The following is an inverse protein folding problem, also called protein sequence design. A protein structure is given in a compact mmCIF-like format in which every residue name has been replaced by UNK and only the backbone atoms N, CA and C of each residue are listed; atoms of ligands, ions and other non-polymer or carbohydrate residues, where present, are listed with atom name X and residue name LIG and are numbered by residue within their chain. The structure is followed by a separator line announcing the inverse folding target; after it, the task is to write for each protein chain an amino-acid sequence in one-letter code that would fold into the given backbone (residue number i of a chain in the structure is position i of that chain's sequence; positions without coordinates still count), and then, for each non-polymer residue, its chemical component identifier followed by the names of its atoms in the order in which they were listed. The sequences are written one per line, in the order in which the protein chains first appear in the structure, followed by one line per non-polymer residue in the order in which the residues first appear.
data_IF_197337530739
#
_entry.id   IF_197337530739
#
_cell.length_a   1.000
_cell.length_b   1.000
_cell.length_c   1.000
_cell.angle_alpha   90.00
_cell.angle_beta   90.00
_cell.angle_gamma   90.00
#
_symmetry.space_group_name_H-M   'P 1'
#
loop_
_entity.id
_entity.type
_entity.pdbx_description
1 polymer ?
#
# COMPACT_ATOMS: atom_id res chain seq x y z
N UNK A 1 -1.89 34.75 31.60
CA UNK A 1 -2.53 33.84 30.05
C UNK A 1 -1.70 33.18 28.94
N UNK A 2 -0.59 34.20 28.84
CA UNK A 2 0.21 33.52 27.67
C UNK A 2 0.72 31.99 27.81
N UNK A 3 1.36 31.54 29.14
CA UNK A 3 1.54 30.39 29.45
C UNK A 3 0.37 29.10 29.31
N UNK A 4 -0.50 29.70 30.14
CA UNK A 4 -1.36 28.73 29.44
C UNK A 4 -1.88 28.35 28.33
N UNK A 5 -1.76 29.21 27.28
CA UNK A 5 -1.87 28.68 26.11
C UNK A 5 -0.91 28.19 25.29
N UNK A 6 0.36 28.84 26.04
CA UNK A 6 1.63 27.70 25.14
C UNK A 6 1.15 26.12 26.12
N UNK A 7 0.70 26.00 27.26
CA UNK A 7 0.45 24.40 27.80
C UNK A 7 -0.61 23.57 26.99
N UNK A 8 -1.58 24.67 26.65
CA UNK A 8 -2.74 23.99 25.53
C UNK A 8 -2.27 23.29 24.46
N UNK A 9 -1.27 24.35 24.12
CA UNK A 9 -0.98 24.28 22.21
C UNK A 9 0.09 23.15 22.46
N UNK A 10 0.72 22.99 23.47
CA UNK A 10 1.84 21.68 23.77
C UNK A 10 0.82 20.12 24.03
N UNK A 11 -0.48 20.61 25.14
CA UNK A 11 -1.30 19.37 25.00
C UNK A 11 -1.95 18.91 24.09
N UNK A 12 -2.46 19.78 23.29
CA UNK A 12 -2.77 19.80 21.96
C UNK A 12 -2.09 19.23 20.40
N UNK A 13 -0.78 19.23 20.86
CA UNK A 13 0.49 18.15 20.24
C UNK A 13 0.81 17.13 20.61
N UNK A 14 -0.06 16.54 22.15
CA UNK A 14 0.26 14.85 22.78
C UNK A 14 -1.14 14.39 22.54
N UNK A 15 -1.93 15.19 21.57
CA UNK A 15 -2.97 13.61 21.56
C UNK A 15 -3.23 12.65 20.99
N UNK A 16 -2.78 11.66 21.21
CA UNK A 16 -2.25 10.47 20.90
C UNK A 16 -2.78 10.16 19.12
N UNK A 17 -1.80 9.31 18.27
CA UNK A 17 -1.96 8.82 17.19
C UNK A 17 -2.57 7.29 17.56
N UNK A 18 -3.52 6.92 16.32
CA UNK A 18 -4.21 5.82 16.12
C UNK A 18 -3.76 4.97 15.43
N UNK A 19 -3.06 4.36 15.34
CA UNK A 19 -2.07 3.13 14.17
C UNK A 19 -3.27 2.22 12.97
N UNK A 20 -2.72 2.35 12.07
CA UNK A 20 -3.70 1.10 11.27
C UNK A 20 -2.78 0.18 10.35
N UNK A 21 -1.46 0.80 9.69
CA UNK A 21 -0.85 0.17 9.16
C UNK A 21 0.86 0.28 9.47
N UNK A 22 1.41 -0.41 8.92
CA UNK A 22 3.01 -0.29 9.40
C UNK A 22 3.79 -0.60 7.85
N UNK A 23 4.36 0.61 7.14
CA UNK A 23 5.13 0.45 5.98
C UNK A 23 6.45 -0.51 6.41
N UNK A 24 7.04 -0.81 4.92
CA UNK A 24 7.28 -1.99 5.18
C UNK A 24 9.12 -0.90 5.31
N UNK A 25 10.34 -1.47 5.69
CA UNK A 25 11.18 -0.89 5.95
C UNK A 25 12.57 -0.85 4.22
N UNK A 26 13.51 -0.37 3.97
CA UNK A 26 14.18 -0.05 2.68
C UNK A 26 14.76 -1.70 3.34
N UNK A 27 15.48 -2.17 2.33
CA UNK A 27 16.50 -3.43 2.35
C UNK A 27 17.66 -2.50 2.41
N UNK A 28 19.28 -2.95 3.15
CA UNK A 28 20.52 -1.83 3.56
C UNK A 28 20.98 -1.47 1.66
N UNK A 29 20.61 -2.14 0.54
CA UNK A 29 21.00 -1.57 -0.59
C UNK A 29 19.29 -0.95 -0.96
N UNK A 30 19.40 0.05 -1.63
CA UNK A 30 18.15 1.29 -2.52
C UNK A 30 18.50 0.44 -4.03
N UNK A 31 17.34 0.53 -4.66
CA UNK A 31 17.28 0.61 -6.30
C UNK A 31 16.45 1.31 -6.83
N UNK A 32 16.88 2.03 -7.49
CA UNK A 32 15.82 3.36 -7.95
C UNK A 32 15.67 2.89 -9.64
N UNK A 33 15.00 2.88 -10.41
CA UNK A 33 14.81 2.26 -11.89
C UNK A 33 13.16 3.35 -12.31
N UNK A 34 14.07 4.53 -13.16
CA UNK A 34 13.25 5.07 -14.13
C UNK A 34 13.25 5.34 -15.39
N UNK A 35 11.95 5.96 -15.96
CA UNK A 35 11.82 5.31 -17.21
C UNK A 35 11.41 6.89 -17.98
N UNK A 36 11.60 7.34 -18.91
CA UNK A 36 10.95 8.59 -19.35
C UNK A 36 10.73 8.22 -20.90
N UNK A 37 9.19 8.11 -21.55
CA UNK A 37 9.21 7.86 -23.08
C UNK A 37 8.41 8.91 -23.94
N UNK A 38 8.78 9.63 -24.73
CA UNK A 38 8.62 9.92 -25.67
C UNK A 38 8.22 10.16 -26.66
N UNK A 39 6.93 10.10 -27.51
CA UNK A 39 6.64 9.54 -28.82
C UNK A 39 5.85 10.40 -29.91
N UNK A 40 5.99 10.90 -30.37
CA UNK A 40 5.18 11.62 -31.57
C UNK A 40 5.30 10.76 -33.16
N UNK A 41 4.30 10.40 -33.18
CA UNK A 41 3.96 9.75 -34.12
C UNK A 41 2.52 9.16 -35.50
N UNK A 42 2.65 9.42 -36.66
CA UNK A 42 1.69 9.22 -37.63
C UNK A 42 1.60 7.60 -38.12
N UNK A 43 0.39 7.19 -37.33
CA UNK A 43 0.00 5.51 -37.74
C UNK A 43 -0.12 5.07 -36.25
N UNK A 44 0.63 3.72 -36.07
CA UNK A 44 0.45 2.72 -34.91
C UNK A 44 1.67 3.46 -33.57
N UNK A 45 1.33 3.91 -32.54
CA UNK A 45 1.74 3.42 -31.53
C UNK A 45 1.57 2.71 -30.35
N UNK A 46 2.59 1.82 -29.51
CA UNK A 46 2.23 0.93 -28.33
C UNK A 46 3.16 1.06 -27.43
N UNK A 47 2.60 1.37 -25.69
CA UNK A 47 3.00 0.95 -25.06
C UNK A 47 2.78 0.34 -24.10
N UNK A 48 3.32 -0.51 -23.23
CA UNK A 48 2.80 -1.66 -22.32
C UNK A 48 4.38 -1.16 -21.55
N UNK A 49 3.66 -1.19 -19.88
CA UNK A 49 4.72 -0.84 -18.89
C UNK A 49 4.08 -2.26 -17.44
N UNK A 50 4.79 -2.42 -17.32
CA UNK A 50 4.49 -3.92 -16.03
C UNK A 50 5.70 -3.16 -14.77
N UNK A 51 5.41 -2.99 -13.76
CA UNK A 51 5.83 -2.88 -12.25
C UNK A 51 5.87 -3.72 -11.59
N UNK A 52 6.60 -4.83 -10.68
CA UNK A 52 6.15 -5.58 -9.56
C UNK A 52 7.06 -5.86 -8.55
N UNK A 53 6.69 -4.91 -7.29
CA UNK A 53 7.52 -5.01 -6.05
C UNK A 53 7.13 -5.87 -5.22
N UNK A 54 7.15 -6.49 -4.16
CA UNK A 54 7.56 -7.77 -3.63
C UNK A 54 8.50 -7.69 -2.39
N UNK A 55 7.91 -7.20 -0.97
CA UNK A 55 9.06 -6.72 0.19
C UNK A 55 8.28 -7.29 1.08
N UNK A 56 9.33 -7.97 2.02
CA UNK A 56 9.09 -8.09 3.23
C UNK A 56 9.83 -7.89 4.33
N UNK A 57 9.72 -7.74 5.79
CA UNK A 57 10.82 -7.63 6.41
C UNK A 57 11.96 -9.12 7.15
N UNK A 58 10.95 -10.48 6.33
CA UNK A 58 11.44 -12.07 6.10
C UNK A 58 11.79 -11.98 4.82
N UNK A 59 12.71 -13.32 4.86
CA UNK A 59 12.71 -13.83 3.62
C UNK A 59 11.43 -14.20 2.64
N UNK A 60 11.28 -13.50 2.07
CA UNK A 60 10.04 -13.42 0.56
C UNK A 60 10.35 -14.90 -0.05
N UNK A 61 11.59 -15.77 -0.03
CA UNK A 61 11.04 -17.15 -0.29
C UNK A 61 10.68 -18.12 0.44
N UNK A 62 10.04 -17.55 1.69
CA UNK A 62 9.94 -18.62 2.99
C UNK A 62 8.46 -18.22 2.74
N UNK A 63 7.44 -18.38 1.29
CA UNK A 63 6.25 -17.45 1.17
C UNK A 63 5.64 -18.74 0.59
N UNK A 64 4.07 -19.42 1.21
CA UNK A 64 3.07 -19.49 2.10
C UNK A 64 3.83 -20.31 3.31
N UNK A 65 3.33 -19.95 4.67
CA UNK A 65 2.82 -18.59 4.97
C UNK A 65 4.00 -17.84 6.36
N UNK A 66 2.96 -16.33 6.30
CA UNK A 66 3.65 -15.76 6.85
C UNK A 66 3.55 -16.07 8.41
N UNK A 67 5.12 -15.68 8.73
CA UNK A 67 5.61 -16.29 10.10
C UNK A 67 5.37 -15.01 11.54
N UNK A 68 4.54 -15.59 12.34
CA UNK A 68 4.74 -14.77 13.28
C UNK A 68 5.70 -15.40 14.45
N UNK A 69 6.23 -15.81 14.43
CA UNK A 69 7.01 -16.45 15.71
C UNK A 69 7.87 -17.43 14.62
N UNK A 70 9.24 -17.28 15.37
CA UNK A 70 10.54 -18.04 14.84
C UNK A 70 10.84 -18.41 16.07
N UNK A 71 10.96 -19.89 16.13
CA UNK A 71 11.54 -20.30 16.98
C UNK A 71 13.51 -19.92 16.75
N UNK A 72 14.31 -19.39 18.07
CA UNK A 72 15.10 -19.34 18.38
C UNK A 72 16.05 -19.74 19.31
N UNK A 73 17.18 -20.42 18.97
CA UNK A 73 18.16 -21.37 20.21
C UNK A 73 18.43 -20.19 21.11
N UNK A 74 18.11 -20.63 22.27
CA UNK A 74 18.41 -19.61 23.34
C UNK A 74 20.21 -19.74 23.86
N UNK A 75 21.00 -20.56 23.17
CA UNK A 75 22.33 -20.57 23.55
C UNK A 75 22.76 -19.82 22.36
N UNK A 76 22.80 -20.14 20.89
CA UNK A 76 23.12 -19.44 20.10
C UNK A 76 22.75 -18.14 18.92
N UNK A 77 21.16 -18.38 19.40
CA UNK A 77 20.85 -16.89 19.40
C UNK A 77 20.55 -17.23 17.50
N UNK A 78 20.05 -18.68 16.83
CA UNK A 78 20.42 -18.65 15.70
C UNK A 78 18.82 -19.37 15.61
N UNK A 79 18.12 -19.58 14.60
CA UNK A 79 17.02 -19.93 14.23
C UNK A 79 17.34 -21.65 14.81
N UNK A 80 16.37 -22.12 15.73
CA UNK A 80 16.63 -23.55 15.87
C UNK A 80 15.51 -24.04 15.49
N UNK A 81 15.22 -25.03 14.33
CA UNK A 81 14.15 -25.79 14.05
C UNK A 81 13.75 -27.31 14.61
N UNK A 82 14.57 -27.16 15.66
CA UNK A 82 14.33 -28.65 16.60
C UNK A 82 14.34 -27.82 18.02
N UNK A 83 14.39 -27.00 18.80
CA UNK A 83 13.67 -26.59 19.51
C UNK A 83 12.56 -25.81 19.76
N UNK A 84 11.46 -26.10 20.33
CA UNK A 84 9.82 -25.33 20.29
C UNK A 84 10.12 -24.40 21.36
N UNK A 85 11.12 -24.10 22.51
CA UNK A 85 10.89 -23.67 24.13
C UNK A 85 10.81 -22.10 24.19
N UNK A 86 11.69 -21.65 23.09
CA UNK A 86 12.03 -20.25 22.78
C UNK A 86 11.69 -19.20 21.81
N UNK A 87 9.90 -19.51 21.53
CA UNK A 87 9.75 -18.57 20.66
C UNK A 87 9.61 -17.22 20.78
N UNK A 88 10.37 -16.25 19.62
CA UNK A 88 10.66 -14.89 19.49
C UNK A 88 9.33 -14.01 18.94
N UNK A 89 8.99 -13.56 19.11
CA UNK A 89 8.26 -12.69 18.39
C UNK A 89 8.60 -12.12 17.67
N UNK A 90 8.45 -12.42 16.12
CA UNK A 90 9.14 -11.94 15.20
C UNK A 90 8.00 -11.05 13.91
N UNK A 91 6.84 -10.75 14.11
CA UNK A 91 6.09 -11.12 12.80
C UNK A 91 6.36 -10.18 12.17
N UNK A 92 6.14 -11.03 10.32
CA UNK A 92 5.73 -10.97 9.36
C UNK A 92 5.27 -9.52 8.91
N UNK A 93 5.47 -8.52 7.89
CA UNK A 93 5.41 -7.93 6.93
C UNK A 93 5.31 -8.07 5.82
N UNK A 94 4.44 -7.75 4.76
CA UNK A 94 4.67 -8.07 3.35
C UNK A 94 4.18 -6.87 2.63
N UNK A 95 4.51 -6.67 1.75
CA UNK A 95 3.37 -5.56 0.57
C UNK A 95 4.31 -6.30 -1.07
N UNK A 96 3.17 -6.35 -1.55
CA UNK A 96 2.98 -6.64 -2.80
C UNK A 96 2.45 -5.30 -3.29
N UNK A 97 2.82 -4.52 -4.51
CA UNK A 97 2.56 -3.77 -5.10
C UNK A 97 2.81 -4.31 -6.83
N UNK A 98 2.05 -3.80 -7.57
CA UNK A 98 1.87 -3.65 -8.95
C UNK A 98 1.43 -2.82 -9.72
N UNK A 99 1.86 -2.67 -10.88
CA UNK A 99 1.34 -1.68 -12.03
C UNK A 99 1.76 -2.55 -13.44
N UNK A 100 0.61 -2.18 -14.16
CA UNK A 100 0.42 -2.92 -15.51
C UNK A 100 -0.45 -1.39 -16.43
N UNK A 101 0.28 -0.75 -17.17
CA UNK A 101 -0.29 -0.32 -18.45
C UNK A 101 -0.28 -0.72 -19.85
N UNK A 102 -1.43 -0.65 -20.67
CA UNK A 102 -1.13 -1.03 -22.16
C UNK A 102 -1.88 0.49 -22.93
N UNK A 103 -1.06 0.97 -23.54
CA UNK A 103 -1.50 1.64 -24.69
C UNK A 103 -1.47 1.34 -26.29
N UNK A 104 -2.50 1.52 -26.65
CA UNK A 104 -2.62 0.75 -28.00
C UNK A 104 -3.37 1.95 -28.81
N UNK A 105 -2.88 3.11 -29.52
CA UNK A 105 -3.27 3.75 -30.81
C UNK A 105 -2.59 3.23 -32.17
N UNK A 106 -4.28 2.95 -32.27
CA UNK A 106 -3.48 2.53 -33.98
C UNK A 106 -4.60 3.72 -34.92
N UNK A 107 -3.68 3.55 -35.87
CA UNK A 107 -3.89 4.40 -37.33
C UNK A 107 -4.88 5.70 -36.89
N UNK A 108 -3.89 6.49 -35.95
CA UNK A 108 -4.35 7.92 -36.05
C UNK A 108 -2.58 8.68 -36.02
N UNK A 109 -2.78 10.57 -35.38
CA UNK A 109 -1.57 10.87 -35.01
C UNK A 109 -1.90 10.17 -33.40
N UNK A 110 -0.38 10.49 -32.93
CA UNK A 110 0.13 10.10 -31.69
C UNK A 110 1.20 10.99 -30.95
N UNK A 111 0.99 11.92 -29.73
CA UNK A 111 1.64 12.63 -28.95
C UNK A 111 1.56 11.86 -27.62
N UNK A 112 2.74 10.95 -27.06
CA UNK A 112 2.97 10.65 -25.71
C UNK A 112 3.85 10.76 -25.40
N UNK A 113 3.61 11.18 -23.76
CA UNK A 113 4.98 11.32 -23.17
C UNK A 113 4.44 10.55 -21.59
N UNK A 114 5.53 9.63 -21.23
CA UNK A 114 5.81 8.79 -20.18
C UNK A 114 6.74 8.82 -19.28
N UNK A 115 6.16 9.16 -18.03
CA UNK A 115 7.42 9.10 -17.07
C UNK A 115 7.22 8.31 -15.51
N UNK A 116 7.61 7.23 -15.65
CA UNK A 116 7.61 6.20 -14.25
C UNK A 116 8.95 6.10 -13.64
N UNK A 117 9.03 5.99 -12.08
CA UNK A 117 9.79 5.85 -11.50
C UNK A 117 9.69 4.72 -10.24
N UNK A 118 10.30 4.08 -9.94
CA UNK A 118 10.12 2.83 -8.61
C UNK A 118 11.38 3.25 -7.50
N UNK A 119 11.22 3.31 -6.21
CA UNK A 119 12.42 3.54 -5.43
C UNK A 119 11.94 2.80 -4.69
N UNK A 120 12.89 2.05 -4.06
CA UNK A 120 12.97 0.78 -2.65
C UNK A 120 13.55 1.37 -1.75
N UNK A 121 13.96 3.19 -1.63
CA UNK A 121 14.24 3.84 -0.32
C UNK A 121 13.24 3.60 0.62
N UNK A 122 13.64 4.09 1.67
CA UNK A 122 12.56 4.71 2.60
C UNK A 122 12.37 5.76 2.10
N UNK A 123 10.86 6.51 2.42
CA UNK A 123 10.29 7.61 1.66
C UNK A 123 9.66 8.17 3.47
N UNK A 124 9.52 9.76 3.41
CA UNK A 124 9.15 10.46 4.36
C UNK A 124 7.76 10.78 3.75
N UNK A 125 6.31 10.88 4.39
CA UNK A 125 5.21 11.46 4.05
C UNK A 125 5.69 12.87 2.89
N UNK A 126 4.48 12.87 1.67
CA UNK A 126 4.60 12.94 0.37
C UNK A 126 6.11 12.77 -0.48
N UNK A 127 6.59 11.83 0.10
CA UNK A 127 7.35 11.42 -0.86
C UNK A 127 6.83 9.80 -1.73
N UNK A 128 7.18 9.49 -2.78
CA UNK A 128 6.76 8.60 -3.36
C UNK A 128 7.71 7.14 -4.02
N UNK A 129 7.12 6.05 -3.50
CA UNK A 129 7.88 4.53 -4.31
C UNK A 129 7.67 4.43 -5.35
N UNK A 130 6.31 4.55 -5.88
CA UNK A 130 6.17 4.67 -7.48
C UNK A 130 5.56 5.96 -7.43
N UNK A 131 6.18 6.42 -8.88
CA UNK A 131 5.72 7.68 -9.31
C UNK A 131 5.11 7.50 -11.37
N UNK A 132 4.02 7.15 -11.59
CA UNK A 132 3.73 7.06 -12.72
C UNK A 132 2.74 8.40 -13.29
N UNK A 133 3.27 9.03 -14.08
CA UNK A 133 2.22 10.15 -14.55
C UNK A 133 2.62 10.13 -16.59
N UNK A 134 1.47 9.82 -16.90
CA UNK A 134 1.32 9.18 -18.26
C UNK A 134 0.14 10.32 -19.23
N UNK A 135 0.61 10.79 -20.25
CA UNK A 135 0.00 12.20 -20.76
C UNK A 135 0.17 11.47 -22.49
N UNK A 136 -1.49 11.51 -22.53
CA UNK A 136 -1.60 10.87 -24.26
C UNK A 136 -2.48 11.60 -24.95
N UNK A 137 -2.30 12.34 -25.96
CA UNK A 137 -2.99 12.97 -26.84
C UNK A 137 -3.46 11.77 -28.29
N UNK A 138 -4.60 12.00 -28.64
CA UNK A 138 -4.93 10.73 -29.94
C UNK A 138 -5.67 11.57 -30.72
N UNK A 139 -5.51 11.52 -31.94
CA UNK A 139 -6.84 11.57 -32.94
C UNK A 139 -6.68 10.91 -33.85
N UNK A 140 -7.44 9.80 -34.48
CA UNK A 140 -7.83 8.74 -35.67
C UNK A 140 -7.70 9.95 -36.78
N UNK A 141 -7.17 8.95 -38.06
CA UNK A 141 -6.99 9.42 -38.99
C UNK A 141 -8.76 9.05 -40.11
N UNK A 142 -9.29 10.39 -40.66
CA UNK A 142 -10.64 10.50 -41.03
C UNK A 142 -10.73 9.32 -42.53
N UNK A 143 -9.60 8.65 -43.14
CA UNK A 143 -10.13 7.98 -44.10
C UNK A 143 -9.42 6.54 -43.56
N UNK A 144 -9.24 6.35 -42.06
CA UNK A 144 -9.12 4.95 -41.56
C UNK A 144 -10.06 4.57 -40.40
N UNK A 145 -10.28 3.32 -40.18
CA UNK A 145 -10.63 3.05 -39.04
C UNK A 145 -9.79 3.11 -37.35
N UNK A 146 -9.11 4.10 -37.34
CA UNK A 146 -8.03 4.47 -36.25
C UNK A 146 -8.97 4.39 -34.76
N UNK A 147 -8.09 3.97 -33.71
CA UNK A 147 -8.60 3.82 -32.46
C UNK A 147 -7.48 4.23 -31.10
N UNK A 148 -7.80 4.17 -30.41
CA UNK A 148 -7.14 4.20 -28.82
C UNK A 148 -8.11 2.95 -28.53
N UNK A 149 -6.85 2.86 -27.51
CA UNK A 149 -7.21 1.85 -26.60
C UNK A 149 -6.36 2.08 -25.42
N UNK A 150 -6.86 2.32 -24.33
CA UNK A 150 -5.37 2.41 -23.27
C UNK A 150 -6.69 1.71 -21.62
N UNK A 151 -5.13 0.95 -21.21
CA UNK A 151 -5.86 0.51 -19.91
C UNK A 151 -4.83 0.75 -18.74
N UNK A 152 -4.67 0.89 -17.36
CA UNK A 152 -4.37 1.61 -16.68
C UNK A 152 -4.85 1.07 -15.00
N UNK A 153 -3.51 -0.21 -14.41
CA UNK A 153 -4.41 -0.44 -13.10
C UNK A 153 -2.92 -0.39 -12.43
N UNK A 154 -3.03 -0.29 -11.36
CA UNK A 154 -2.30 -0.33 -10.04
C UNK A 154 -3.10 -1.21 -8.45
N UNK A 155 -1.93 -2.09 -8.38
CA UNK A 155 -2.26 -2.54 -6.94
C UNK A 155 -1.86 -2.35 -5.72
N UNK A 156 -2.07 -2.41 -4.50
CA UNK A 156 -0.97 -2.08 -3.64
C UNK A 156 -1.68 -3.58 -2.56
N UNK A 157 -1.07 -4.45 -2.03
CA UNK A 157 -1.09 -5.50 -0.75
C UNK A 157 -0.57 -5.47 0.43
N UNK A 158 -1.38 -5.34 1.30
CA UNK A 158 -0.10 -4.86 2.42
C UNK A 158 -0.61 -5.99 3.72
N UNK A 159 -0.24 -6.73 4.08
CA UNK A 159 -0.12 -7.78 5.12
C UNK A 159 0.84 -7.67 6.18
N UNK A 160 0.25 -8.02 7.77
CA UNK A 160 0.96 -7.88 8.85
C UNK A 160 0.38 -9.33 9.63
N UNK A 161 0.96 -9.82 10.59
CA UNK A 161 0.97 -10.39 11.60
C UNK A 161 1.24 -9.61 12.93
N UNK A 162 0.84 -8.26 13.07
CA UNK A 162 1.24 -6.92 13.85
C UNK A 162 2.60 -6.94 14.13
N UNK A 163 3.24 -5.87 14.79
CA UNK A 163 4.71 -5.08 14.92
C UNK A 163 4.42 -4.22 16.24
N UNK A 164 5.54 -4.08 16.66
CA UNK A 164 5.87 -3.12 18.08
C UNK A 164 6.24 -1.79 17.15
N UNK A 165 5.30 -1.45 18.06
CA UNK A 165 5.32 0.12 17.52
C UNK A 165 5.95 1.36 18.17
N UNK A 166 7.04 0.71 19.21
CA UNK A 166 7.67 1.04 20.43
C UNK A 166 8.83 1.49 19.59
N UNK A 167 9.73 0.79 18.85
CA UNK A 167 10.81 1.20 18.08
C UNK A 167 10.54 1.42 16.44
N UNK A 168 9.44 1.61 16.03
CA UNK A 168 9.50 1.94 14.73
C UNK A 168 8.54 3.81 14.99
N UNK A 169 8.42 4.22 15.85
CA UNK A 169 7.77 5.67 15.37
C UNK A 169 8.82 6.34 15.58
N UNK A 170 8.68 7.83 14.84
CA UNK A 170 9.49 8.92 15.38
C UNK A 170 8.51 9.49 16.74
N UNK A 171 7.63 9.23 16.73
CA UNK A 171 6.81 10.02 18.23
C UNK A 171 6.71 8.57 19.63
N UNK A 172 7.29 9.23 20.47
CA UNK A 172 7.19 8.37 21.09
C UNK A 172 5.63 7.91 22.37
N UNK A 173 4.95 9.10 21.91
CA UNK A 173 3.61 9.14 22.64
C UNK A 173 2.72 8.74 21.81
N UNK A 174 2.73 7.80 20.73
CA UNK A 174 2.18 7.88 19.46
C UNK A 174 1.74 6.54 19.41
N UNK A 175 1.81 5.73 19.96
CA UNK A 175 1.91 4.19 20.91
C UNK A 175 0.50 3.88 21.02
N UNK A 176 -0.76 4.33 20.28
CA UNK A 176 -1.84 3.99 20.42
C UNK A 176 -2.15 2.00 20.53
N UNK A 177 -2.60 1.74 21.19
CA UNK A 177 -3.35 0.59 20.60
C UNK A 177 -2.35 -0.64 21.87
N UNK A 178 -1.53 -0.05 23.01
CA UNK A 178 -1.38 -0.88 23.85
C UNK A 178 0.57 -1.08 23.36
N UNK A 179 0.98 0.04 22.67
CA UNK A 179 2.21 -0.49 22.24
C UNK A 179 2.57 -1.49 20.88
N UNK A 180 1.69 -1.96 19.91
CA UNK A 180 1.59 -2.57 19.30
C UNK A 180 0.62 -2.14 17.60
N UNK A 181 1.00 -2.20 16.91
CA UNK A 181 0.54 -2.31 15.28
C UNK A 181 -0.33 -3.67 15.47
N UNK A 182 -1.42 -3.49 15.45
CA UNK A 182 -1.96 -4.97 15.08
C UNK A 182 -2.02 -5.69 13.37
N UNK A 183 -2.44 -7.09 13.69
CA UNK A 183 -2.21 -7.44 12.41
C UNK A 183 -3.72 -6.57 11.21
N UNK A 184 -2.91 -7.14 9.89
CA UNK A 184 -3.99 -6.01 9.02
C UNK A 184 -3.80 -6.47 7.63
N UNK A 185 -4.65 -7.20 6.98
CA UNK A 185 -4.85 -7.49 5.55
C UNK A 185 -5.54 -6.61 4.42
N UNK A 186 -4.85 -5.44 3.80
CA UNK A 186 -5.36 -4.46 3.45
C UNK A 186 -5.12 -4.54 1.71
N UNK A 187 -5.94 -4.37 0.79
CA UNK A 187 -5.96 -4.63 -0.73
C UNK A 187 -6.77 -3.75 -1.24
N UNK A 188 -5.86 -2.77 -1.81
CA UNK A 188 -6.47 -1.76 -3.08
C UNK A 188 -6.06 -1.83 -4.48
N UNK A 189 -6.40 -1.73 -5.07
CA UNK A 189 -6.76 -1.50 -6.28
C UNK A 189 -7.72 -0.28 -7.23
N UNK A 190 -6.88 0.15 -8.16
CA UNK A 190 -7.22 1.10 -8.72
C UNK A 190 -6.90 1.70 -10.10
N UNK A 191 -7.82 1.91 -11.48
CA UNK A 191 -7.06 2.17 -12.52
C UNK A 191 -8.62 3.23 -13.20
N UNK A 192 -7.97 3.33 -14.80
CA UNK A 192 -9.07 3.85 -15.95
C UNK A 192 -9.11 2.78 -16.90
N UNK A 193 -9.44 3.07 -17.91
CA UNK A 193 -9.78 2.92 -19.22
C UNK A 193 -10.03 3.69 -19.87
N UNK A 194 -10.05 3.81 -21.27
CA UNK A 194 -10.26 4.70 -22.53
C UNK A 194 -10.30 3.71 -23.38
N UNK A 195 -11.30 3.94 -24.25
CA UNK A 195 -11.26 3.75 -25.50
C UNK A 195 -12.16 4.24 -27.23
N UNK A 196 -11.64 5.00 -28.04
CA UNK A 196 -12.36 5.93 -28.80
C UNK A 196 -11.68 6.33 -30.17
N UNK A 197 -12.26 7.28 -30.82
CA UNK A 197 -11.03 7.69 -31.78
C UNK A 197 -10.56 8.89 -31.55
N UNK A 198 -10.85 9.54 -30.35
CA UNK A 198 -10.28 10.88 -29.96
C UNK A 198 -9.96 10.64 -28.56
N UNK A 199 -8.92 11.42 -28.12
CA UNK A 199 -8.50 11.49 -26.50
C UNK A 199 -7.46 12.66 -26.52
N UNK A 200 -7.74 13.62 -25.30
CA UNK A 200 -6.40 14.12 -24.43
C UNK A 200 -6.55 13.72 -23.24
N UNK A 201 -5.96 12.83 -22.45
CA UNK A 201 -5.80 12.24 -21.33
C UNK A 201 -4.63 12.06 -20.25
N UNK A 202 -4.58 12.64 -19.57
CA UNK A 202 -3.87 12.53 -18.05
C UNK A 202 -3.60 11.50 -17.48
N UNK A 203 -3.07 10.98 -16.89
CA UNK A 203 -3.37 9.36 -15.56
C UNK A 203 -2.28 9.46 -14.79
N UNK A 204 -2.40 9.68 -13.21
CA UNK A 204 -1.06 9.81 -12.39
C UNK A 204 -1.59 8.51 -11.52
N UNK A 205 -0.42 7.56 -11.30
CA UNK A 205 -0.54 6.65 -10.64
C UNK A 205 0.90 6.71 -9.33
N UNK A 206 0.57 6.76 -8.26
CA UNK A 206 1.18 6.69 -7.02
C UNK A 206 1.24 6.01 -6.01
N UNK A 207 2.42 5.60 -5.05
CA UNK A 207 2.46 5.10 -4.26
C UNK A 207 3.67 5.09 -3.09
N UNK A 208 3.00 5.16 -1.76
CA UNK A 208 4.39 4.90 -0.83
C UNK A 208 4.09 4.11 0.22
N UNK A 209 4.86 3.22 0.55
CA UNK A 209 4.49 1.92 1.35
C UNK A 209 6.06 1.48 2.16
N UNK A 210 6.90 2.60 1.54
CA UNK A 210 8.62 1.68 2.15
C UNK A 210 8.91 3.07 3.32
N UNK A 211 8.77 3.11 4.12
CA UNK A 211 9.79 3.30 5.06
C UNK A 211 10.17 2.94 6.66
N UNK A 212 11.55 4.05 6.94
CA UNK A 212 11.91 3.41 8.20
C UNK A 212 10.47 3.61 9.13
N UNK A 213 10.04 4.35 9.51
CA UNK A 213 9.21 4.94 10.66
C UNK A 213 7.66 4.36 10.15
N UNK A 214 7.25 3.77 11.62
CA UNK A 214 5.68 3.00 11.19
C UNK A 214 5.03 4.87 11.07
N UNK A 215 5.08 5.74 11.80
CA UNK A 215 4.25 6.60 11.45
C UNK A 215 4.43 7.55 10.25
N UNK A 216 4.97 7.10 9.26
CA UNK A 216 4.74 7.33 7.64
C UNK A 216 3.44 6.75 7.14
N UNK A 217 2.85 7.47 6.69
CA UNK A 217 1.47 6.73 5.87
C UNK A 217 1.95 6.34 5.08
N UNK A 218 1.12 5.52 4.83
CA UNK A 218 0.85 4.08 3.84
C UNK A 218 -0.11 4.62 2.97
N UNK A 219 0.42 5.00 1.27
CA UNK A 219 -1.02 5.67 0.68
C UNK A 219 -0.42 5.21 -0.57
N UNK A 220 -2.13 4.77 -1.58
CA UNK A 220 -1.68 4.63 -3.23
C UNK A 220 -3.15 5.82 -3.54
N UNK A 221 -2.45 6.27 -4.54
CA UNK A 221 -3.09 7.38 -5.52
C UNK A 221 -3.23 7.13 -6.68
N UNK A 222 -4.66 7.41 -7.00
CA UNK A 222 -5.03 7.14 -8.59
C UNK A 222 -5.69 8.41 -9.35
N UNK A 223 -5.43 9.16 -10.11
CA UNK A 223 -6.18 9.95 -10.81
C UNK A 223 -6.30 9.88 -12.24
N UNK A 224 -7.19 10.15 -13.11
CA UNK A 224 -7.26 10.06 -14.48
C UNK A 224 -8.05 11.46 -14.96
N UNK A 225 -7.71 12.18 -15.99
CA UNK A 225 -8.23 13.40 -16.42
C UNK A 225 -8.46 12.90 -18.17
N UNK A 226 -9.50 13.45 -18.64
CA UNK A 226 -9.47 12.98 -20.05
C UNK A 226 -10.95 13.82 -20.79
N UNK A 227 -10.53 14.19 -21.80
CA UNK A 227 -11.63 14.58 -23.00
C UNK A 227 -11.38 13.59 -23.90
N UNK A 228 -12.79 13.48 -24.61
CA UNK A 228 -12.16 12.63 -26.20
C UNK A 228 -14.12 11.89 -26.62
N UNK A 229 -13.44 11.99 -27.86
CA UNK A 229 -15.36 11.05 -27.95
C UNK A 229 -14.41 9.53 -28.34
N UNK A 230 -15.39 8.75 -27.21
CA UNK A 230 -15.24 7.13 -26.84
C UNK A 230 -16.04 6.73 -25.71
N UNK A 231 -15.30 5.81 -24.95
CA UNK A 231 -16.31 5.15 -23.68
C UNK A 231 -14.87 5.22 -22.47
N UNK A 232 -15.04 6.05 -21.73
CA UNK A 232 -13.71 6.01 -20.19
C UNK A 232 -14.60 5.05 -19.36
N UNK A 233 -13.56 4.42 -18.58
CA UNK A 233 -14.34 3.96 -17.38
C UNK A 233 -13.10 4.52 -16.08
N UNK A 234 -13.76 4.43 -14.93
CA UNK A 234 -12.26 4.93 -14.10
C UNK A 234 -13.39 3.83 -12.60
N UNK A 235 -12.13 3.13 -11.92
CA UNK A 235 -12.74 2.36 -10.68
C UNK A 235 -11.68 1.83 -9.81
N UNK A 236 -12.35 1.96 -8.52
CA UNK A 236 -11.00 1.53 -7.27
C UNK A 236 -12.61 0.39 -6.56
N UNK A 237 -11.26 -0.42 -6.01
CA UNK A 237 -11.69 -1.66 -5.11
C UNK A 237 -10.53 -1.45 -4.16
N UNK A 238 -11.16 -1.19 -2.85
CA UNK A 238 -10.55 -1.74 -1.03
C UNK A 238 -11.57 -2.31 -0.48
N UNK A 239 -10.67 -3.53 -0.14
CA UNK A 239 -10.59 -4.70 0.83
C UNK A 239 -9.45 -3.94 2.21
N UNK A 240 -10.10 -3.42 3.37
CA UNK A 240 -9.27 -3.13 4.49
C UNK A 240 -9.83 -3.81 5.52
N UNK A 241 -9.24 -4.95 6.23
CA UNK A 241 -8.98 -5.89 7.28
C UNK A 241 -7.83 -5.52 8.33
N UNK A 242 -8.18 -4.91 9.35
CA UNK A 242 -7.76 -4.21 10.39
C UNK A 242 -8.09 -4.89 11.69
N UNK A 243 -6.70 -5.52 12.74
CA UNK A 243 -7.22 -5.91 13.70
C UNK A 243 -6.94 -4.75 14.62
N UNK A 244 -7.18 -4.97 15.95
CA UNK A 244 -7.22 -4.20 17.31
C UNK A 244 -6.07 -5.34 18.64
N UNK A 245 -5.62 -4.94 19.11
CA UNK A 245 -5.54 -5.39 20.27
C UNK A 245 -6.15 -5.20 21.68
N UNK A 246 -6.46 -6.78 22.20
CA UNK A 246 -7.44 -6.93 23.23
C UNK A 246 -6.18 -7.18 24.55
N UNK A 247 -6.42 -8.38 25.08
CA UNK A 247 -5.65 -8.92 25.93
C UNK A 247 -3.74 -9.05 25.63
N UNK A 248 -3.58 -8.16 26.59
CA UNK A 248 -1.32 -8.46 26.03
C UNK A 248 -1.27 -8.29 27.44
N UNK A 249 -0.24 -9.46 27.51
CA UNK A 249 0.38 -10.24 28.37
C UNK A 249 1.86 -10.18 27.92
N UNK A 250 2.59 -9.70 28.89
CA UNK A 250 4.58 -9.89 28.82
C UNK A 250 5.19 -11.08 28.62
N UNK A 251 4.13 -12.13 29.09
CA UNK A 251 4.41 -13.35 29.17
C UNK A 251 2.94 -13.97 29.15
N UNK A 252 2.56 -14.37 28.26
CA UNK A 252 1.78 -15.69 28.31
C UNK A 252 2.51 -17.29 28.27
N UNK A 253 1.47 -17.95 29.11
CA UNK A 253 1.98 -19.53 29.22
C UNK A 253 0.58 -20.64 28.81
N UNK A 254 0.92 -21.21 27.48
CA UNK A 254 -0.11 -22.04 26.95
C UNK A 254 -0.09 -23.06 27.95
N UNK A 255 -1.83 -23.46 28.79
CA UNK A 255 -1.71 -23.80 29.89
C UNK A 255 -2.00 -25.54 29.32
N UNK A 256 -2.19 -26.02 28.04
CA UNK A 256 -2.14 -26.82 27.39
C UNK A 256 -1.01 -27.38 26.37
N UNK A 257 -0.01 -26.55 26.42
CA UNK A 257 1.70 -27.18 25.47
C UNK A 257 2.34 -26.65 26.85
N UNK A 258 2.28 -25.90 27.75
CA UNK A 258 3.36 -25.11 28.52
C UNK A 258 4.32 -24.64 28.00
N UNK A 259 4.15 -23.97 26.75
CA UNK A 259 5.04 -23.00 26.17
C UNK A 259 4.86 -21.69 26.54
N UNK A 260 6.08 -20.49 26.37
CA UNK A 260 5.88 -19.54 26.69
C UNK A 260 6.07 -18.61 25.69
N UNK A 261 5.17 -17.53 25.74
CA UNK A 261 5.02 -16.97 24.21
C UNK A 261 5.25 -15.44 25.13
N UNK A 262 6.02 -14.72 24.12
CA UNK A 262 6.68 -13.29 24.47
C UNK A 262 6.51 -12.37 23.83
N UNK A 263 6.04 -10.92 23.68
CA UNK A 263 4.72 -10.70 24.14
C UNK A 263 3.53 -12.04 24.08
N UNK A 264 2.23 -12.16 24.88
CA UNK A 264 1.79 -13.06 24.97
C UNK A 264 0.35 -11.90 24.51
N UNK A 265 -0.57 -12.52 23.14
CA UNK A 265 -1.97 -11.84 22.68
C UNK A 265 -2.96 -13.02 23.42
N UNK A 266 -4.03 -12.16 23.90
CA UNK A 266 -5.08 -12.98 23.88
C UNK A 266 -6.52 -12.31 23.16
N UNK A 267 -7.49 -12.99 22.41
CA UNK A 267 -8.55 -12.56 22.03
C UNK A 267 -9.53 -13.20 23.17
N UNK A 268 -10.00 -12.15 23.88
CA UNK A 268 -11.33 -12.58 24.56
C UNK A 268 -12.39 -12.77 24.20
N UNK A 269 -12.33 -12.40 22.79
CA UNK A 269 -14.09 -12.80 22.52
C UNK A 269 -14.12 -14.31 21.73
N UNK A 270 -12.56 -14.81 21.13
CA UNK A 270 -12.96 -15.87 20.16
C UNK A 270 -12.28 -17.24 21.12
N UNK A 271 -11.45 -17.03 22.62
CA UNK A 271 -10.28 -17.60 23.19
C UNK A 271 -9.52 -18.00 22.43
N UNK A 272 -8.77 -17.17 21.48
CA UNK A 272 -7.24 -17.90 20.53
C UNK A 272 -6.59 -16.90 21.38
N UNK A 273 -5.66 -17.64 21.27
CA UNK A 273 -3.86 -17.15 22.55
C UNK A 273 -3.60 -17.57 21.73
N UNK A 274 -2.26 -16.79 21.59
CA UNK A 274 -0.53 -16.88 21.02
C UNK A 274 -0.20 -18.64 21.03
N UNK A 275 -0.16 -18.72 20.08
CA UNK A 275 0.80 -18.08 18.94
C UNK A 275 -0.62 -18.17 17.95
N UNK A 276 -2.00 -18.48 17.87
CA UNK A 276 -3.06 -18.41 17.67
C UNK A 276 -3.08 -16.87 17.06
N UNK A 277 -3.49 -16.26 16.21
CA UNK A 277 -3.28 -14.53 16.14
C UNK A 277 -4.65 -14.24 17.42
N UNK A 278 -3.72 -13.42 17.97
CA UNK A 278 -4.41 -12.89 19.10
C UNK A 278 -4.97 -11.48 19.06
N UNK A 279 -4.98 -10.98 17.62
CA UNK A 279 -5.28 -10.19 17.48
C UNK A 279 -7.13 -10.29 16.99
N UNK A 280 -7.58 -9.43 17.61
CA UNK A 280 -9.22 -9.34 17.17
C UNK A 280 -9.61 -8.49 15.82
N UNK A 281 -10.29 -9.02 14.94
CA UNK A 281 -10.44 -7.96 13.95
C UNK A 281 -11.36 -7.26 14.00
N UNK A 282 -11.14 -5.58 13.86
CA UNK A 282 -12.13 -4.41 14.22
C UNK A 282 -12.31 -3.85 13.47
N UNK A 283 -11.67 -4.16 12.01
CA UNK A 283 -12.23 -3.35 10.81
C UNK A 283 -12.01 -4.47 9.34
N UNK A 284 -13.44 -4.22 9.05
CA UNK A 284 -13.98 -4.96 7.65
C UNK A 284 -14.81 -3.80 6.69
N UNK A 285 -14.12 -3.48 6.29
CA UNK A 285 -14.45 -2.34 5.04
C UNK A 285 -13.83 -2.69 3.63
N UNK A 286 -15.52 -3.06 2.91
CA UNK A 286 -15.02 -3.05 1.53
C UNK A 286 -16.01 -1.97 0.85
N UNK A 287 -15.38 -1.29 -0.13
CA UNK A 287 -15.40 -0.28 -0.83
C UNK A 287 -15.06 -0.33 -2.50
N UNK A 288 -16.41 -0.21 -3.29
CA UNK A 288 -16.14 -0.71 -4.73
C UNK A 288 -16.97 0.48 -5.42
N UNK A 289 -16.30 1.22 -6.62
CA UNK A 289 -16.73 2.24 -7.60
C UNK A 289 -16.63 2.14 -8.56
N UNK A 290 -17.47 2.22 -9.52
CA UNK A 290 -16.70 2.52 -11.01
C UNK A 290 -17.83 3.50 -11.73
N UNK A 291 -16.81 4.02 -12.18
CA UNK A 291 -17.63 5.60 -12.79
C UNK A 291 -17.52 5.19 -14.55
N UNK A 292 -18.55 5.28 -15.47
CA UNK A 292 -18.62 5.24 -17.07
C UNK A 292 -18.84 6.39 -17.55
N UNK A 293 -18.38 6.76 -18.62
CA UNK A 293 -19.07 7.63 -20.17
C UNK A 293 -18.57 7.22 -20.75
N UNK A 294 -19.51 7.94 -21.82
CA UNK A 294 -19.60 7.43 -23.21
C UNK A 294 -20.16 8.54 -24.47
N UNK A 295 -20.06 8.31 -25.76
CA UNK A 295 -20.08 9.65 -26.46
C UNK A 295 -18.99 10.70 -26.77
N UNK A 296 -19.17 12.04 -26.93
CA UNK A 296 -18.72 13.11 -26.73
C UNK A 296 -18.82 13.59 -25.39
N UNK A 297 -16.98 13.09 -24.83
CA UNK A 297 -16.98 13.16 -23.37
C UNK A 297 -16.09 14.77 -23.15
N UNK A 298 -17.03 15.74 -22.64
CA UNK A 298 -16.43 17.27 -22.58
C UNK A 298 -15.41 17.29 -21.36
N UNK A 299 -15.43 16.35 -20.70
CA UNK A 299 -14.68 16.42 -19.30
C UNK A 299 -15.15 14.91 -18.82
N UNK A 300 -13.65 14.00 -18.52
CA UNK A 300 -13.86 13.15 -17.35
C UNK A 300 -13.27 13.24 -16.83
N UNK A 301 -13.18 13.42 -14.90
CA UNK A 301 -12.28 13.32 -14.21
C UNK A 301 -12.42 12.71 -12.82
N UNK A 302 -11.51 11.84 -12.13
CA UNK A 302 -11.77 10.86 -10.87
C UNK A 302 -10.56 10.64 -10.35
N UNK A 303 -10.50 10.96 -9.31
CA UNK A 303 -9.18 11.46 -8.96
C UNK A 303 -9.89 10.43 -7.12
N UNK A 304 -8.63 9.49 -6.91
CA UNK A 304 -9.23 8.32 -6.07
C UNK A 304 -7.48 8.50 -5.18
N UNK A 305 -7.89 8.72 -3.65
CA UNK A 305 -6.53 8.46 -2.73
C UNK A 305 -7.02 7.75 -1.68
N UNK A 306 -6.00 6.38 -0.79
CA UNK A 306 -6.21 5.93 -0.24
C UNK A 306 -5.23 6.06 0.25
N UNK A 307 -5.18 6.15 1.80
CA UNK A 307 -3.92 6.54 2.93
C UNK A 307 -4.35 5.90 4.54
N UNK A 308 -3.51 4.92 4.07
CA UNK A 308 -3.66 4.11 5.94
C UNK A 308 -2.02 4.49 7.03
N UNK A 309 -2.82 5.08 7.80
CA UNK A 309 -2.05 5.80 8.72
C UNK A 309 -2.54 6.57 9.86
N UNK A 310 -2.05 6.97 10.78
CA UNK A 310 -2.44 7.62 12.40
C UNK A 310 -3.34 8.35 12.15
N UNK A 311 -4.55 7.95 13.10
CA UNK A 311 -5.60 9.21 13.18
C UNK A 311 -4.49 10.28 14.10
N UNK A 312 -4.54 11.63 13.49
CA UNK A 312 -4.13 12.30 14.08
C UNK A 312 -5.83 12.53 15.20
N UNK A 313 -5.63 12.43 16.47
CA UNK A 313 -6.51 13.36 16.93
C UNK A 313 -6.19 14.52 17.17
#
# INVERSE_FOLDING_TARGET
MKKFAFAVLAIALLVGSVMAVDPINATTETQVISTSTAVVVMGTMTNSESAVLTMSNQDIRNNPPLNQWTAIDPVTGGPDLEAPWDNQWTPERQAVFSYTESVLADNGYTEFNGVQSMDTANKVANQKNFNSVEQYDFVAFSDAMGRITTSESQLLDLASQGSNALDRMLCPFATGDAGFIPSYCNVYEMGSSFTGGQVSAITRANTNFIAKAADVPTMIDYSVGLSGTGSAAAWVNAHVMEGRTMGHYDTLTDLDTGDNWSPGFWNYDTGAISPSNGFAQGLDLVYKEKTTASGVIESFSKSISVQDAIRRL
#
